data_IF_026855419509
#
_entry.id   IF_026855419509
#
_cell.length_a   1.000
_cell.length_b   1.000
_cell.length_c   1.000
_cell.angle_alpha   90.00
_cell.angle_beta   90.00
_cell.angle_gamma   90.00
#
_symmetry.space_group_name_H-M   'P 1'
#
loop_
_entity.id
_entity.type
_entity.pdbx_description
1 polymer ?
#
# COMPACT_ATOMS: atom_id res chain seq x y z
N UNK A 1 19.91 -14.20 -14.74
CA UNK A 1 18.24 -13.75 -14.44
C UNK A 1 18.31 -12.58 -13.81
N UNK A 2 18.48 -11.63 -13.50
CA UNK A 2 18.92 -10.71 -12.65
C UNK A 2 17.33 -9.95 -12.49
N UNK A 3 17.09 -9.68 -11.83
CA UNK A 3 15.78 -8.68 -11.29
C UNK A 3 16.34 -7.32 -10.51
N UNK A 4 16.17 -6.41 -10.62
CA UNK A 4 15.94 -5.20 -9.77
C UNK A 4 15.03 -5.05 -9.32
N UNK A 5 14.21 -4.14 -8.45
CA UNK A 5 13.15 -3.64 -7.82
C UNK A 5 13.30 -2.59 -6.99
N UNK A 6 13.01 -1.38 -8.17
CA UNK A 6 13.38 -0.23 -7.45
C UNK A 6 11.86 0.35 -6.54
N UNK A 7 12.20 0.84 -5.45
CA UNK A 7 11.45 1.72 -4.19
C UNK A 7 10.94 3.00 -4.11
N UNK A 8 10.01 3.14 -4.72
CA UNK A 8 9.46 4.93 -4.72
C UNK A 8 8.54 4.89 -3.35
N UNK A 9 8.78 6.27 -2.77
CA UNK A 9 8.13 6.05 -1.18
C UNK A 9 6.59 6.37 -1.49
N UNK A 10 5.91 5.74 -0.29
CA UNK A 10 4.62 6.32 -0.21
C UNK A 10 3.97 7.13 0.83
N UNK A 11 3.47 8.30 0.02
CA UNK A 11 2.53 9.29 0.42
C UNK A 11 1.63 8.82 1.68
N UNK A 12 1.81 10.06 2.69
CA UNK A 12 1.14 10.27 3.54
C UNK A 12 -0.35 10.53 3.99
N UNK A 13 -1.04 9.49 4.09
CA UNK A 13 -2.38 10.12 4.67
C UNK A 13 -2.62 10.38 5.88
N UNK A 14 -3.92 11.36 6.24
CA UNK A 14 -4.08 11.78 7.41
C UNK A 14 -5.44 11.41 8.20
N UNK A 15 -4.97 11.14 9.40
CA UNK A 15 -5.92 10.47 9.90
C UNK A 15 -7.23 11.77 10.41
N UNK A 16 -8.50 11.24 10.43
CA UNK A 16 -9.81 11.92 11.58
C UNK A 16 -10.74 11.03 11.69
N UNK A 17 -10.58 11.53 13.21
CA UNK A 17 -11.50 10.67 14.09
C UNK A 17 -12.64 10.87 14.94
N UNK A 18 -13.54 10.19 14.43
CA UNK A 18 -14.91 10.59 15.42
C UNK A 18 -15.39 9.66 15.60
N UNK A 19 -15.81 8.92 16.60
CA UNK A 19 -16.56 8.35 17.32
C UNK A 19 -18.00 8.65 17.96
N UNK A 20 -19.45 8.19 17.96
CA UNK A 20 -20.37 8.63 17.90
C UNK A 20 -21.11 8.52 20.21
N UNK A 21 -22.16 9.15 19.82
CA UNK A 21 -22.93 8.82 21.20
C UNK A 21 -24.32 8.82 20.94
N UNK A 22 -25.38 8.27 21.64
CA UNK A 22 -26.77 8.06 21.78
C UNK A 22 -27.59 9.39 22.05
N UNK A 23 -28.89 9.27 21.21
CA UNK A 23 -29.79 8.85 22.39
C UNK A 23 -30.63 10.34 22.85
N UNK A 24 -31.96 10.59 22.45
CA UNK A 24 -33.01 10.65 22.92
C UNK A 24 -34.00 10.95 22.50
N UNK A 25 -35.42 10.03 22.16
CA UNK A 25 -36.74 10.29 22.94
C UNK A 25 -37.75 11.55 22.31
N UNK A 26 -38.32 11.04 21.74
CA UNK A 26 -40.07 12.14 21.34
C UNK A 26 -40.91 10.87 20.69
N UNK A 27 -41.40 9.50 20.67
CA UNK A 27 -42.90 9.58 21.74
C UNK A 27 -43.71 10.27 20.62
N UNK A 28 -44.61 9.63 19.88
CA UNK A 28 -45.97 9.40 20.02
C UNK A 28 -46.85 8.25 18.89
N UNK A 29 -47.65 7.68 19.45
CA UNK A 29 -48.57 6.68 18.57
C UNK A 29 -49.86 7.51 17.88
N UNK A 30 -50.04 7.22 16.68
CA UNK A 30 -51.44 7.13 16.62
C UNK A 30 -52.19 5.92 15.33
N UNK A 31 -52.70 5.01 15.52
CA UNK A 31 -53.66 4.58 14.95
C UNK A 31 -54.92 5.36 15.28
N UNK A 32 -55.20 6.12 14.12
CA UNK A 32 -56.85 6.06 13.62
C UNK A 32 -57.30 5.95 12.79
N UNK A 33 -58.49 5.68 12.34
CA UNK A 33 -59.28 5.49 11.00
C UNK A 33 -59.95 7.06 11.12
N UNK A 34 -59.89 7.87 9.88
CA UNK A 34 -61.15 8.67 9.81
C UNK A 34 -61.35 8.77 8.42
N UNK A 35 -62.26 8.36 7.97
CA UNK A 35 -63.46 8.61 6.63
C UNK A 35 -63.74 10.20 6.86
N UNK A 36 -63.81 10.46 5.51
CA UNK A 36 -64.68 11.63 5.29
C UNK A 36 -65.51 11.19 3.99
N UNK A 37 -66.38 10.58 4.21
CA UNK A 37 -68.27 11.44 4.43
C UNK A 37 -68.18 12.72 3.44
N UNK A 38 -68.70 12.71 2.31
CA UNK A 38 -69.61 13.56 1.39
C UNK A 38 -70.42 14.62 2.34
N UNK A 39 -69.84 15.83 2.75
CA UNK A 39 -70.89 17.17 2.80
C UNK A 39 -72.08 17.15 2.33
N UNK A 40 -73.35 16.33 2.74
CA UNK A 40 -74.82 16.69 2.44
C UNK A 40 -74.85 18.03 3.63
N UNK A 41 -74.96 18.82 2.82
CA UNK A 41 -75.30 20.00 3.77
C UNK A 41 -76.75 19.66 3.96
N UNK A 42 -77.30 19.45 5.24
CA UNK A 42 -78.79 19.28 5.09
C UNK A 42 -79.83 20.43 5.80
N UNK A 43 -80.57 21.00 4.72
CA UNK A 43 -81.67 21.83 5.57
C UNK A 43 -83.04 20.82 5.34
N UNK A 44 -83.60 20.51 6.57
CA UNK A 44 -85.38 19.59 6.49
C UNK A 44 -85.98 20.84 5.91
N UNK A 45 -87.13 20.35 5.68
CA UNK A 45 -87.85 20.64 4.33
C UNK A 45 -89.07 21.43 5.41
N UNK A 46 -89.22 22.80 4.10
CA UNK A 46 -89.90 23.32 4.56
C UNK A 46 -91.52 23.13 3.14
N UNK A 47 -92.76 22.85 3.15
CA UNK A 47 -93.41 21.83 2.94
C UNK A 47 -94.35 22.31 1.17
N UNK A 48 -93.71 23.16 0.53
CA UNK A 48 -94.00 24.33 -0.44
C UNK A 48 -93.37 24.35 -2.21
N UNK A 49 -92.09 23.73 -1.88
CA UNK A 49 -90.83 23.74 -3.21
C UNK A 49 -91.17 22.41 -3.41
N UNK A 50 -91.62 21.49 -3.15
CA UNK A 50 -91.71 20.01 -3.94
C UNK A 50 -92.41 19.70 -5.56
N UNK A 51 -93.24 20.83 -5.96
CA UNK A 51 -93.43 20.96 -7.36
C UNK A 51 -92.46 21.39 -8.06
N UNK A 52 -91.16 21.95 -7.71
CA UNK A 52 -90.72 22.84 -8.31
C UNK A 52 -89.32 22.28 -8.31
N UNK A 53 -88.99 21.65 -7.51
CA UNK A 53 -87.40 20.35 -7.37
C UNK A 53 -88.20 19.25 -8.67
N UNK A 54 -89.28 18.59 -8.39
CA UNK A 54 -89.39 17.61 -9.27
C UNK A 54 -89.11 17.85 -10.82
N UNK A 55 -89.39 19.01 -11.18
CA UNK A 55 -89.17 19.22 -12.53
C UNK A 55 -87.77 19.69 -12.99
N UNK A 56 -86.55 19.73 -12.30
CA UNK A 56 -85.44 19.97 -12.28
C UNK A 56 -84.98 18.63 -12.16
N UNK A 57 -85.66 17.78 -11.43
CA UNK A 57 -85.22 15.98 -11.55
C UNK A 57 -85.60 15.59 -12.96
N UNK A 58 -86.72 16.14 -13.68
CA UNK A 58 -86.45 15.59 -15.48
C UNK A 58 -85.79 16.10 -16.41
N UNK A 59 -84.62 16.68 -15.89
CA UNK A 59 -83.06 17.09 -16.98
C UNK A 59 -82.45 15.82 -17.06
N UNK A 60 -82.81 14.96 -17.40
CA UNK A 60 -82.06 13.82 -18.45
C UNK A 60 -81.14 12.97 -17.95
N UNK A 61 -81.72 11.50 -16.94
CA UNK A 61 -81.31 10.53 -17.74
C UNK A 61 -82.63 9.28 -16.91
N UNK A 62 -82.72 8.77 -18.09
CA UNK A 62 -83.96 7.79 -17.88
C UNK A 62 -83.25 6.38 -18.30
N UNK A 63 -82.81 5.83 -17.20
CA UNK A 63 -81.93 4.60 -17.64
C UNK A 63 -82.89 3.66 -18.34
N UNK A 64 -82.06 3.08 -19.48
CA UNK A 64 -83.06 1.85 -20.14
C UNK A 64 -82.46 0.61 -19.80
N UNK A 65 -83.20 -0.61 -19.24
CA UNK A 65 -82.96 -1.81 -19.31
C UNK A 65 -82.23 -2.49 -19.99
N UNK A 66 -81.39 -3.49 -19.84
CA UNK A 66 -80.38 -4.05 -20.74
C UNK A 66 -81.14 -5.07 -21.95
N UNK A 67 -82.55 -5.32 -21.96
CA UNK A 67 -82.88 -6.21 -23.22
C UNK A 67 -82.90 -5.95 -24.34
N UNK A 68 -82.42 -6.30 -24.96
CA UNK A 68 -82.78 -6.25 -26.88
C UNK A 68 -84.09 -6.38 -27.44
N UNK A 69 -84.78 -5.17 -27.15
CA UNK A 69 -85.87 -4.87 -28.20
C UNK A 69 -85.69 -4.22 -29.57
N UNK A 70 -86.23 -5.53 -30.49
CA UNK A 70 -86.55 -4.83 -32.05
C UNK A 70 -87.71 -3.59 -32.00
N UNK A 71 -87.09 -3.22 -33.21
CA UNK A 71 -87.74 -1.85 -33.48
C UNK A 71 -89.95 -1.75 -33.01
N UNK A 72 -89.98 -0.90 -31.86
CA UNK A 72 -90.63 0.17 -31.96
C UNK A 72 -91.13 1.21 -32.22
N UNK A 73 -91.97 1.74 -32.94
CA UNK A 73 -92.25 2.71 -33.60
C UNK A 73 -92.12 4.04 -32.45
N UNK A 74 -91.68 5.22 -32.85
CA UNK A 74 -90.98 6.14 -31.52
C UNK A 74 -92.87 6.57 -31.19
N UNK A 75 -92.55 6.54 -29.76
CA UNK A 75 -93.24 7.53 -28.86
C UNK A 75 -94.33 6.29 -28.50
N UNK A 76 -94.62 5.75 -27.75
CA UNK A 76 -96.37 5.45 -26.93
C UNK A 76 -96.09 4.37 -25.81
N UNK A 77 -94.80 3.28 -26.07
CA UNK A 77 -94.97 2.10 -25.40
C UNK A 77 -94.44 2.07 -24.01
N UNK A 78 -93.57 2.90 -23.02
CA UNK A 78 -92.68 2.25 -22.11
C UNK A 78 -92.67 3.70 -20.98
N UNK A 79 -94.59 4.22 -20.95
CA UNK A 79 -94.52 5.13 -19.56
C UNK A 79 -95.85 4.61 -19.33
N UNK A 80 -96.19 3.50 -19.15
CA UNK A 80 -97.45 3.04 -18.50
C UNK A 80 -97.57 2.63 -16.85
N UNK A 81 -96.25 2.43 -16.52
CA UNK A 81 -96.05 1.88 -14.88
C UNK A 81 -95.75 3.08 -13.84
N UNK A 82 -95.77 4.24 -14.06
CA UNK A 82 -95.69 4.85 -12.79
C UNK A 82 -95.92 6.08 -12.95
N UNK A 83 -97.30 6.47 -12.14
CA UNK A 83 -98.14 7.63 -11.85
C UNK A 83 -98.99 8.44 -12.52
N UNK A 84 -100.12 8.50 -12.73
CA UNK A 84 -101.02 8.95 -13.63
C UNK A 84 -101.00 10.19 -13.85
N UNK A 85 -100.97 10.86 -13.18
CA UNK A 85 -101.20 12.64 -13.40
C UNK A 85 -99.87 13.15 -14.06
N UNK A 86 -98.93 12.64 -14.16
CA UNK A 86 -97.43 13.25 -14.84
C UNK A 86 -97.31 13.31 -16.48
N UNK A 87 -98.60 12.15 -16.73
CA UNK A 87 -98.59 11.33 -18.42
C UNK A 87 -98.91 12.73 -19.31
N UNK A 88 -100.22 13.85 -18.85
CA UNK A 88 -100.33 14.88 -19.67
C UNK A 88 -99.30 15.53 -20.16
N UNK A 89 -98.33 16.31 -18.90
CA UNK A 89 -97.30 16.94 -19.34
C UNK A 89 -96.04 16.70 -20.24
N UNK A 90 -95.63 15.30 -19.55
CA UNK A 90 -94.61 14.86 -20.44
C UNK A 90 -94.45 14.37 -21.78
N UNK A 91 -95.83 14.07 -22.06
CA UNK A 91 -96.58 13.31 -23.41
C UNK A 91 -96.77 14.97 -24.31
N UNK A 92 -96.95 15.89 -24.00
CA UNK A 92 -96.92 17.43 -24.50
C UNK A 92 -95.60 17.60 -24.97
N UNK A 93 -94.78 17.89 -23.63
CA UNK A 93 -93.03 18.31 -24.26
C UNK A 93 -93.13 17.17 -25.21
N UNK A 94 -92.41 15.96 -24.83
CA UNK A 94 -91.88 14.68 -25.97
C UNK A 94 -92.10 14.85 -27.34
N UNK A 95 -93.62 15.45 -27.69
CA UNK A 95 -93.54 15.65 -28.95
C UNK A 95 -92.91 17.03 -29.76
N UNK A 96 -92.71 17.75 -28.90
CA UNK A 96 -92.00 18.93 -29.30
C UNK A 96 -90.57 19.39 -29.31
N UNK A 97 -89.50 18.30 -28.77
CA UNK A 97 -88.40 18.18 -28.51
C UNK A 97 -88.08 17.08 -29.40
N UNK A 98 -86.78 17.14 -30.12
CA UNK A 98 -85.89 15.44 -30.34
C UNK A 98 -85.17 15.25 -29.05
N UNK A 99 -85.28 14.42 -28.52
CA UNK A 99 -84.76 13.04 -27.69
C UNK A 99 -84.26 11.98 -28.29
N UNK A 100 -82.58 12.25 -28.02
CA UNK A 100 -81.82 10.75 -28.94
C UNK A 100 -80.89 10.03 -27.69
N UNK A 101 -81.38 8.69 -28.05
CA UNK A 101 -80.81 7.72 -27.15
C UNK A 101 -78.84 8.42 -27.27
N UNK A 102 -78.62 8.29 -25.92
CA UNK A 102 -76.95 8.34 -25.76
C UNK A 102 -76.66 7.45 -25.21
N UNK A 103 -75.27 7.12 -25.17
CA UNK A 103 -74.39 6.10 -24.28
C UNK A 103 -73.17 6.66 -23.71
N UNK A 104 -73.17 6.27 -23.17
CA UNK A 104 -71.87 6.72 -21.58
C UNK A 104 -70.51 6.48 -22.45
N UNK A 105 -69.74 6.86 -23.04
CA UNK A 105 -68.73 6.42 -23.23
C UNK A 105 -67.61 5.76 -22.27
N UNK A 106 -67.58 6.15 -20.83
CA UNK A 106 -66.78 5.40 -19.87
C UNK A 106 -67.38 4.54 -19.48
N UNK A 107 -68.99 4.44 -18.52
CA UNK A 107 -69.62 3.36 -17.96
C UNK A 107 -70.23 2.26 -18.87
N UNK A 108 -70.11 2.43 -20.54
CA UNK A 108 -71.21 2.26 -21.34
C UNK A 108 -72.40 1.98 -21.24
N UNK A 109 -73.32 2.79 -20.25
CA UNK A 109 -74.41 2.82 -19.58
C UNK A 109 -75.19 3.48 -21.13
N UNK A 110 -76.58 3.05 -21.46
CA UNK A 110 -77.83 3.71 -22.24
C UNK A 110 -78.62 4.64 -21.52
N UNK A 111 -78.68 5.65 -21.91
CA UNK A 111 -79.76 7.17 -21.17
C UNK A 111 -80.28 7.75 -22.40
N UNK A 112 -81.52 8.34 -22.19
CA UNK A 112 -81.97 9.10 -22.99
C UNK A 112 -82.47 10.57 -22.42
N UNK A 113 -81.46 11.78 -23.29
CA UNK A 113 -81.20 13.28 -22.70
C UNK A 113 -81.44 14.19 -24.10
N UNK A 114 -81.91 15.21 -23.69
CA UNK A 114 -81.78 16.08 -24.43
C UNK A 114 -80.70 17.12 -24.71
N UNK A 115 -79.78 17.09 -23.79
CA UNK A 115 -78.48 17.54 -23.81
C UNK A 115 -77.34 16.65 -22.96
N UNK A 116 -76.51 15.96 -23.89
CA UNK A 116 -75.78 15.40 -23.17
C UNK A 116 -74.26 15.66 -23.44
N UNK A 117 -73.75 16.94 -23.73
CA UNK A 117 -72.57 17.72 -23.17
C UNK A 117 -72.14 17.71 -21.83
N UNK A 118 -72.88 18.23 -20.85
CA UNK A 118 -72.41 18.08 -19.43
C UNK A 118 -71.60 16.21 -19.01
N UNK A 119 -72.39 15.49 -19.66
CA UNK A 119 -72.01 14.00 -19.64
C UNK A 119 -71.15 13.41 -20.23
N UNK A 120 -71.07 14.28 -21.90
CA UNK A 120 -69.77 13.39 -22.64
C UNK A 120 -68.18 14.07 -21.80
N UNK A 121 -68.59 15.37 -21.35
CA UNK A 121 -67.48 16.07 -20.38
C UNK A 121 -67.44 15.75 -19.05
N UNK A 122 -67.90 14.91 -18.00
CA UNK A 122 -67.67 14.41 -17.03
C UNK A 122 -67.07 12.48 -17.73
N UNK A 123 -67.45 12.15 -18.58
CA UNK A 123 -66.87 10.79 -18.64
C UNK A 123 -65.30 11.19 -19.11
N UNK A 124 -65.02 11.72 -19.88
CA UNK A 124 -63.94 12.20 -20.62
C UNK A 124 -63.23 12.86 -19.45
N UNK A 125 -63.34 12.95 -18.36
CA UNK A 125 -62.74 13.54 -17.14
C UNK A 125 -62.42 12.38 -16.26
N UNK A 126 -62.98 11.84 -16.41
CA UNK A 126 -63.19 9.96 -15.56
C UNK A 126 -62.08 9.16 -15.81
N UNK A 127 -62.69 9.09 -17.17
CA UNK A 127 -61.26 8.55 -17.84
C UNK A 127 -60.11 8.87 -18.01
N UNK A 128 -59.68 9.93 -18.33
CA UNK A 128 -58.27 10.71 -18.15
C UNK A 128 -57.89 10.57 -16.42
N UNK A 129 -58.86 10.85 -15.28
CA UNK A 129 -58.18 10.32 -13.72
C UNK A 129 -57.96 8.34 -13.55
N UNK A 130 -58.77 8.24 -14.56
CA UNK A 130 -58.48 6.40 -14.66
C UNK A 130 -57.09 6.57 -15.43
N UNK A 131 -56.73 7.11 -16.55
CA UNK A 131 -55.53 6.68 -16.92
C UNK A 131 -54.32 7.27 -16.21
N UNK A 132 -54.71 8.48 -15.79
CA UNK A 132 -53.80 8.94 -14.89
C UNK A 132 -53.38 8.28 -13.50
N UNK A 133 -54.49 7.77 -12.80
CA UNK A 133 -54.67 6.75 -11.64
C UNK A 133 -53.50 5.44 -11.96
N UNK A 134 -54.07 5.04 -12.98
CA UNK A 134 -52.89 3.82 -13.95
C UNK A 134 -51.36 4.36 -14.24
N UNK A 135 -51.38 4.97 -14.40
CA UNK A 135 -49.98 5.46 -14.78
C UNK A 135 -49.03 5.88 -13.41
N UNK A 136 -50.15 6.55 -12.89
CA UNK A 136 -49.18 6.99 -11.48
C UNK A 136 -48.86 5.59 -10.36
N UNK A 137 -49.55 4.54 -10.30
CA UNK A 137 -49.55 3.23 -10.05
C UNK A 137 -48.42 2.16 -10.71
N UNK A 138 -48.14 2.48 -12.00
CA UNK A 138 -47.53 1.94 -12.59
C UNK A 138 -46.10 2.70 -12.52
N UNK A 139 -45.95 4.36 -11.64
CA UNK A 139 -44.56 4.43 -11.30
C UNK A 139 -44.34 4.25 -10.47
N UNK A 140 -45.30 3.95 -9.27
CA UNK A 140 -45.17 3.64 -8.04
C UNK A 140 -44.79 2.45 -7.68
N UNK A 141 -44.88 1.56 -8.97
CA UNK A 141 -44.42 -0.23 -8.88
C UNK A 141 -42.77 0.13 -9.26
N UNK A 142 -42.46 0.61 -10.25
CA UNK A 142 -41.12 0.87 -10.80
C UNK A 142 -40.29 1.33 -9.89
N UNK A 143 -40.83 2.60 -9.25
CA UNK A 143 -40.12 3.22 -8.22
C UNK A 143 -39.58 2.13 -7.25
N UNK A 144 -40.65 1.56 -6.74
CA UNK A 144 -40.33 0.74 -5.74
C UNK A 144 -39.39 -0.81 -5.62
N UNK A 145 -39.63 -1.12 -7.62
CA UNK A 145 -38.43 -1.92 -8.12
C UNK A 145 -37.63 -1.27 -8.35
N UNK A 146 -37.11 -0.35 -8.66
CA UNK A 146 -36.03 0.31 -8.49
C UNK A 146 -34.86 0.21 -6.84
N UNK A 147 -35.59 0.97 -6.16
CA UNK A 147 -35.24 1.04 -4.64
C UNK A 147 -34.66 -0.49 -4.12
N UNK A 148 -35.64 -1.65 -4.59
CA UNK A 148 -35.22 -3.03 -4.03
C UNK A 148 -34.15 -3.18 -4.87
N UNK A 149 -33.74 -2.83 -6.38
CA UNK A 149 -32.17 -2.99 -6.64
C UNK A 149 -31.28 -2.30 -5.92
N UNK A 150 -31.35 -0.99 -6.11
CA UNK A 150 -30.27 -0.47 -4.98
C UNK A 150 -29.80 -0.90 -3.93
N UNK A 151 -31.30 -1.15 -3.29
CA UNK A 151 -30.81 -2.36 -1.84
C UNK A 151 -30.06 -3.06 -2.00
N UNK A 152 -30.08 -4.04 -2.68
CA UNK A 152 -29.18 -5.35 -2.89
C UNK A 152 -28.00 -4.86 -3.87
N UNK A 153 -28.09 -3.77 -4.80
CA UNK A 153 -26.71 -3.27 -5.30
C UNK A 153 -25.42 -2.81 -3.85
N UNK A 154 -26.30 -2.12 -2.89
CA UNK A 154 -25.64 -1.40 -2.07
C UNK A 154 -25.07 -2.73 -0.76
N UNK A 155 -25.83 -4.15 -0.76
CA UNK A 155 -25.48 -4.99 0.54
C UNK A 155 -24.12 -6.34 -0.28
N UNK A 156 -24.50 -5.65 -2.01
CA UNK A 156 -23.57 -6.51 -2.63
C UNK A 156 -22.33 -6.03 -2.44
N UNK A 157 -22.03 -4.63 -2.44
CA UNK A 157 -21.36 -3.54 -2.27
C UNK A 157 -20.41 -3.62 -0.93
N UNK A 158 -21.49 -3.62 -0.12
CA UNK A 158 -20.76 -3.75 1.33
C UNK A 158 -20.25 -4.94 1.57
N UNK A 159 -20.36 -6.00 1.41
CA UNK A 159 -20.24 -7.66 0.94
C UNK A 159 -18.62 -7.75 0.54
N UNK A 160 -18.31 -7.27 -1.03
CA UNK A 160 -17.36 -6.92 -1.31
C UNK A 160 -16.71 -6.16 -0.64
N UNK A 161 -16.76 -4.64 -0.19
CA UNK A 161 -15.70 -3.93 0.43
C UNK A 161 -15.33 -4.62 1.64
N UNK A 162 -16.43 -5.28 2.43
CA UNK A 162 -15.42 -6.48 4.03
C UNK A 162 -14.36 -7.32 3.38
N UNK A 163 -14.91 -8.24 2.20
CA UNK A 163 -13.69 -8.96 1.44
C UNK A 163 -12.74 -8.40 1.01
N UNK A 164 -12.70 -7.50 0.84
CA UNK A 164 -11.51 -6.03 0.13
C UNK A 164 -10.79 -6.17 1.66
N UNK A 165 -11.68 -5.74 2.70
CA UNK A 165 -10.40 -5.18 3.58
C UNK A 165 -10.11 -6.47 4.30
N UNK A 166 -10.52 -7.43 4.32
CA UNK A 166 -10.08 -8.93 4.54
C UNK A 166 -9.13 -9.64 3.91
N UNK A 167 -8.95 -9.11 2.84
CA UNK A 167 -7.52 -9.47 1.81
C UNK A 167 -6.42 -8.34 2.36
N UNK A 168 -6.79 -7.26 2.23
CA UNK A 168 -6.15 -6.47 2.34
C UNK A 168 -5.24 -6.88 4.20
N UNK A 169 -5.90 -7.07 4.99
CA UNK A 169 -4.88 -7.55 6.37
C UNK A 169 -4.54 -8.55 6.22
N UNK A 170 -4.94 -9.75 5.28
CA UNK A 170 -4.16 -10.72 5.32
C UNK A 170 -2.88 -10.46 4.35
N UNK A 171 -3.16 -9.78 3.61
CA UNK A 171 -1.26 -9.13 2.53
C UNK A 171 -0.76 -8.44 3.56
N UNK A 172 -1.58 -7.88 4.71
CA UNK A 172 -0.56 -7.05 5.65
C UNK A 172 0.40 -8.08 6.68
N UNK A 173 -0.47 -8.96 6.60
CA UNK A 173 0.02 -9.90 7.82
C UNK A 173 0.58 -10.75 6.87
N UNK A 174 1.17 -11.28 6.01
CA UNK A 174 2.12 -11.69 4.91
C UNK A 174 3.35 -10.97 5.21
N UNK A 175 3.42 -9.63 3.99
CA UNK A 175 4.22 -8.62 4.41
C UNK A 175 4.97 -8.73 5.65
N UNK A 176 4.39 -8.53 6.71
CA UNK A 176 4.75 -8.62 8.15
C UNK A 176 6.03 -10.19 8.25
N UNK A 177 5.23 -11.08 7.99
CA UNK A 177 5.76 -12.61 8.00
C UNK A 177 7.22 -12.69 6.81
N UNK A 178 7.46 -12.12 6.00
CA UNK A 178 8.09 -12.21 4.97
C UNK A 178 9.40 -10.67 5.64
N UNK A 179 8.69 -10.02 6.05
CA UNK A 179 10.19 -9.02 6.99
C UNK A 179 11.08 -9.52 7.77
N UNK A 180 9.71 -10.32 8.78
CA UNK A 180 10.39 -11.25 9.44
C UNK A 180 11.52 -12.54 9.11
N UNK A 181 10.95 -12.94 7.93
CA UNK A 181 12.11 -13.86 7.14
C UNK A 181 13.45 -13.83 6.62
N UNK A 182 13.27 -12.34 6.04
CA UNK A 182 13.93 -11.43 5.70
C UNK A 182 15.17 -11.41 6.58
N UNK A 183 14.75 -10.89 7.64
CA UNK A 183 15.48 -10.52 9.16
C UNK A 183 16.38 -11.82 9.84
N UNK A 184 15.17 -12.78 9.69
CA UNK A 184 16.55 -14.32 10.01
C UNK A 184 17.48 -14.26 9.62
N UNK A 185 16.39 -14.45 7.96
CA UNK A 185 17.86 -15.20 7.59
C UNK A 185 19.13 -14.38 7.25
N UNK A 186 18.94 -12.57 7.27
CA UNK A 186 20.05 -11.82 7.55
C UNK A 186 21.26 -12.21 8.26
N UNK A 187 20.06 -12.50 9.76
CA UNK A 187 21.08 -12.39 10.85
C UNK A 187 21.59 -13.94 11.01
N UNK A 188 21.11 -14.71 9.86
CA UNK A 188 21.48 -16.04 9.92
C UNK A 188 23.15 -16.08 8.87
N UNK A 189 22.58 -15.10 7.95
CA UNK A 189 23.73 -14.76 6.85
C UNK A 189 25.19 -14.03 7.81
N UNK A 190 24.69 -12.89 8.56
CA UNK A 190 25.59 -12.51 9.45
C UNK A 190 26.80 -13.12 10.42
N UNK A 191 25.77 -14.03 10.89
CA UNK A 191 26.55 -15.18 11.49
C UNK A 191 27.66 -15.80 11.02
N UNK A 192 27.34 -16.55 9.67
CA UNK A 192 28.21 -17.13 8.61
C UNK A 192 29.44 -16.69 8.48
N UNK A 193 28.86 -15.38 8.00
CA UNK A 193 29.98 -14.66 7.48
C UNK A 193 30.73 -14.02 8.82
N UNK A 194 30.53 -14.04 9.82
CA UNK A 194 31.25 -13.63 10.94
C UNK A 194 32.14 -15.21 11.31
N UNK A 195 32.01 -16.50 11.34
CA UNK A 195 32.38 -17.42 11.16
C UNK A 195 33.39 -18.03 10.44
N UNK A 196 33.09 -17.86 8.78
CA UNK A 196 33.69 -17.69 8.40
C UNK A 196 35.31 -16.78 8.32
N UNK A 197 35.24 -15.38 8.75
CA UNK A 197 35.98 -14.76 8.93
C UNK A 197 36.46 -14.90 9.86
N UNK A 198 36.49 -15.44 11.15
CA UNK A 198 37.35 -16.21 12.58
C UNK A 198 37.67 -17.23 11.86
N UNK A 199 37.55 -18.34 10.91
CA UNK A 199 37.92 -19.56 10.49
C UNK A 199 39.77 -18.64 9.62
N UNK A 200 39.30 -17.99 8.72
CA UNK A 200 40.53 -17.56 8.04
C UNK A 200 41.41 -16.65 9.18
N UNK A 201 41.09 -16.34 9.93
CA UNK A 201 42.36 -15.50 11.21
C UNK A 201 43.00 -16.60 11.45
N UNK A 202 41.82 -17.79 12.27
CA UNK A 202 42.88 -18.80 12.85
C UNK A 202 43.93 -19.38 11.66
N UNK A 203 43.41 -19.35 10.27
CA UNK A 203 44.22 -20.18 9.51
C UNK A 203 45.30 -19.27 9.27
N UNK A 204 45.43 -17.84 9.14
CA UNK A 204 46.34 -16.53 8.75
C UNK A 204 47.24 -17.04 10.45
N UNK A 205 46.62 -17.15 10.84
CA UNK A 205 47.74 -17.24 13.07
C UNK A 205 48.52 -18.70 12.58
N UNK A 206 48.02 -19.56 12.16
CA UNK A 206 48.93 -20.88 11.85
C UNK A 206 50.01 -20.49 10.74
N UNK A 207 49.69 -19.86 9.80
CA UNK A 207 50.43 -19.60 8.50
C UNK A 207 51.73 -18.60 9.05
N UNK A 208 51.36 -17.46 10.18
CA UNK A 208 52.21 -16.45 10.04
C UNK A 208 53.06 -17.44 11.52
N UNK A 209 53.02 -18.04 12.31
CA UNK A 209 53.65 -18.47 13.27
C UNK A 209 54.68 -19.44 12.35
N UNK A 210 54.10 -20.34 11.55
CA UNK A 210 55.07 -20.89 10.53
C UNK A 210 56.14 -20.15 9.92
N UNK A 211 55.52 -19.14 9.61
CA UNK A 211 56.24 -18.20 8.36
C UNK A 211 57.67 -17.97 9.48
N UNK A 212 57.14 -17.23 10.52
CA UNK A 212 57.84 -16.65 11.69
C UNK A 212 59.41 -17.80 12.06
N UNK A 213 58.87 -19.10 12.17
CA UNK A 213 59.81 -20.15 12.54
C UNK A 213 61.12 -20.63 10.98
N UNK A 214 61.78 -20.01 11.20
CA UNK A 214 62.87 -20.37 10.03
C UNK A 214 63.30 -21.68 9.96
N UNK A 215 62.62 -22.87 8.81
CA UNK A 215 63.20 -24.31 9.12
C UNK A 215 62.30 -25.44 9.72
N UNK A 216 61.02 -24.63 9.97
CA UNK A 216 60.31 -25.88 10.67
C UNK A 216 58.59 -26.10 10.55
N UNK A 217 58.85 -26.84 9.06
CA UNK A 217 57.65 -27.34 8.71
C UNK A 217 56.66 -28.16 9.71
N UNK A 218 57.37 -28.73 11.06
CA UNK A 218 57.10 -29.00 12.43
C UNK A 218 56.65 -28.34 13.33
N UNK A 219 56.85 -27.21 13.22
CA UNK A 219 55.98 -26.27 14.26
C UNK A 219 54.57 -27.20 14.58
N UNK A 220 54.37 -27.65 15.91
CA UNK A 220 52.97 -28.24 16.35
C UNK A 220 52.63 -26.71 16.90
N UNK A 221 51.45 -26.22 16.25
CA UNK A 221 50.72 -25.23 16.78
C UNK A 221 49.42 -25.63 17.62
N UNK A 222 49.44 -25.62 18.83
CA UNK A 222 48.36 -26.12 19.78
C UNK A 222 47.70 -24.86 20.02
N UNK A 223 46.29 -25.01 19.58
CA UNK A 223 45.49 -24.08 19.14
C UNK A 223 44.24 -24.35 20.85
N UNK A 224 44.28 -23.13 21.39
CA UNK A 224 43.13 -22.91 22.29
C UNK A 224 41.83 -24.17 21.81
N UNK A 225 40.86 -24.19 22.70
CA UNK A 225 39.86 -25.14 22.55
C UNK A 225 39.08 -24.00 22.51
N UNK A 226 38.63 -22.53 22.20
CA UNK A 226 37.94 -21.73 21.27
C UNK A 226 38.49 -22.01 20.00
N UNK A 227 40.46 -22.04 19.37
CA UNK A 227 40.34 -21.60 18.57
C UNK A 227 39.74 -22.81 17.58
N UNK A 228 40.10 -24.44 18.23
CA UNK A 228 39.78 -25.36 17.65
C UNK A 228 38.36 -25.30 17.35
N UNK A 229 37.32 -24.94 17.93
CA UNK A 229 36.00 -24.68 17.68
C UNK A 229 35.45 -23.42 16.69
N UNK A 230 36.47 -23.08 16.41
CA UNK A 230 36.11 -21.71 15.41
C UNK A 230 36.82 -22.58 13.95
N UNK A 231 37.41 -22.89 14.41
CA UNK A 231 38.52 -23.50 12.94
C UNK A 231 38.06 -24.48 12.70
N UNK A 232 36.59 -25.64 13.39
CA UNK A 232 35.76 -26.45 12.87
C UNK A 232 34.85 -25.87 12.12
N UNK A 233 34.23 -25.01 12.96
CA UNK A 233 33.17 -24.40 12.11
C UNK A 233 33.92 -23.53 11.23
N UNK A 234 34.81 -23.50 9.99
CA UNK A 234 34.96 -22.55 9.01
C UNK A 234 34.74 -23.32 8.19
N UNK A 235 33.91 -22.58 6.78
CA UNK A 235 33.40 -22.97 5.49
C UNK A 235 35.13 -23.59 4.72
N UNK A 236 35.75 -24.27 4.36
CA UNK A 236 36.52 -24.51 4.20
C UNK A 236 36.95 -23.88 2.94
N UNK A 237 36.10 -23.96 2.23
CA UNK A 237 35.86 -23.33 0.99
C UNK A 237 35.89 -21.71 0.78
N UNK A 238 35.10 -20.52 1.74
CA UNK A 238 35.26 -19.52 1.79
C UNK A 238 36.25 -18.62 2.26
N UNK A 239 37.09 -18.18 1.22
CA UNK A 239 38.46 -17.10 1.42
C UNK A 239 38.10 -15.70 1.46
N UNK A 240 36.76 -15.68 1.92
CA UNK A 240 36.69 -14.08 2.40
C UNK A 240 37.15 -13.52 3.81
N UNK A 241 37.93 -12.74 3.77
CA UNK A 241 37.71 -11.58 4.57
C UNK A 241 37.11 -10.20 4.62
N UNK A 242 36.37 -9.67 5.67
CA UNK A 242 36.09 -8.66 5.49
C UNK A 242 36.16 -7.67 7.48
N UNK A 243 36.33 -6.65 6.37
CA UNK A 243 37.55 -5.63 7.40
C UNK A 243 36.69 -5.05 8.37
N UNK A 244 34.89 -5.02 8.01
CA UNK A 244 34.40 -4.44 9.45
C UNK A 244 34.11 -5.58 10.43
N UNK A 245 33.88 -6.68 10.21
CA UNK A 245 33.85 -7.74 10.97
C UNK A 245 34.77 -8.66 11.55
N UNK A 246 35.92 -8.22 10.91
CA UNK A 246 37.30 -8.54 11.47
C UNK A 246 37.28 -7.22 12.50
N UNK A 247 37.19 -6.40 12.55
CA UNK A 247 37.54 -5.16 13.52
C UNK A 247 36.66 -5.74 14.39
N UNK A 248 35.11 -5.84 14.02
CA UNK A 248 34.71 -6.46 15.73
C UNK A 248 34.68 -7.36 16.34
N UNK A 249 35.32 -8.05 15.84
CA UNK A 249 36.15 -9.59 16.11
C UNK A 249 37.36 -9.54 16.97
N UNK A 250 38.60 -8.64 16.16
CA UNK A 250 39.29 -8.28 17.52
C UNK A 250 39.17 -7.49 19.01
N UNK A 251 37.86 -6.83 18.81
CA UNK A 251 37.62 -5.98 19.76
C UNK A 251 36.36 -7.19 21.15
N UNK A 252 35.86 -8.07 20.50
CA UNK A 252 35.33 -9.43 20.83
C UNK A 252 35.86 -10.09 21.30
N UNK A 253 37.24 -10.52 20.61
CA UNK A 253 38.00 -11.92 21.18
C UNK A 253 39.70 -11.82 21.38
N UNK A 254 39.43 -10.58 22.70
CA UNK A 254 41.01 -10.03 23.22
C UNK A 254 42.22 -10.96 23.66
N UNK A 255 41.31 -12.54 23.82
CA UNK A 255 42.00 -12.93 24.04
C UNK A 255 43.28 -14.07 23.13
N UNK A 256 42.32 -13.68 22.25
CA UNK A 256 42.97 -14.70 21.10
C UNK A 256 44.00 -14.09 20.10
N UNK A 257 44.99 -13.02 20.80
CA UNK A 257 45.84 -12.23 19.73
C UNK A 257 45.01 -11.87 18.09
N UNK A 258 43.97 -11.54 18.20
CA UNK A 258 43.55 -10.96 16.99
C UNK A 258 43.97 -10.27 16.28
N UNK A 259 44.42 -8.83 17.22
CA UNK A 259 45.22 -7.51 16.79
C UNK A 259 46.26 -7.91 16.04
N UNK A 260 47.33 -8.62 16.70
CA UNK A 260 48.38 -8.73 16.09
C UNK A 260 48.42 -9.89 14.86
N UNK A 261 47.30 -10.62 14.62
CA UNK A 261 47.02 -11.31 13.33
C UNK A 261 46.49 -10.56 12.45
N UNK A 262 45.09 -9.43 12.84
CA UNK A 262 44.77 -8.16 11.99
C UNK A 262 45.79 -7.49 11.65
N UNK A 263 46.76 -6.83 12.21
CA UNK A 263 47.90 -6.00 11.70
C UNK A 263 48.54 -6.63 10.48
N UNK A 264 49.24 -8.31 10.87
CA UNK A 264 49.80 -8.65 10.24
C UNK A 264 48.87 -9.02 8.97
N UNK A 265 47.96 -9.18 8.49
CA UNK A 265 46.80 -9.37 7.39
C UNK A 265 46.80 -7.88 6.54
N UNK A 266 46.16 -7.24 7.60
CA UNK A 266 45.85 -5.66 6.68
C UNK A 266 46.71 -4.60 6.63
N UNK A 267 47.60 -5.12 7.19
CA UNK A 267 49.43 -4.03 6.62
C UNK A 267 49.11 -3.36 7.89
N UNK A 268 47.44 -2.65 8.69
CA UNK A 268 47.86 -1.82 9.76
C UNK A 268 46.99 -2.14 10.80
N UNK A 269 47.24 -1.43 11.94
CA UNK A 269 46.84 -1.27 13.18
C UNK A 269 45.37 -1.57 13.38
N UNK A 270 44.14 -2.11 14.15
CA UNK A 270 42.95 -1.86 14.58
C UNK A 270 42.46 -0.49 14.75
N UNK A 271 43.31 -0.16 15.59
CA UNK A 271 42.65 0.95 16.01
C UNK A 271 43.17 2.23 15.04
N UNK A 272 44.11 2.28 14.62
CA UNK A 272 44.49 3.41 12.64
C UNK A 272 43.84 3.08 11.83
N UNK A 273 43.04 1.94 11.59
CA UNK A 273 42.26 1.72 10.66
C UNK A 273 40.67 2.39 10.92
N UNK A 274 40.72 2.39 12.17
CA UNK A 274 39.39 2.88 12.78
C UNK A 274 39.31 4.59 12.16
N UNK A 275 40.48 4.55 12.97
CA UNK A 275 40.29 6.42 12.69
C UNK A 275 40.86 6.75 10.88
N UNK A 276 41.20 6.07 10.30
CA UNK A 276 41.15 6.32 8.95
C UNK A 276 39.89 6.11 8.29
N UNK A 277 39.28 5.06 8.73
CA UNK A 277 37.73 5.09 8.41
C UNK A 277 36.81 5.94 8.71
N UNK A 278 37.05 6.90 9.87
CA UNK A 278 36.04 7.35 10.54
C UNK A 278 36.38 8.92 9.44
N UNK A 279 38.03 9.24 9.33
CA UNK A 279 38.24 10.55 8.61
C UNK A 279 37.68 10.35 7.37
N UNK A 280 37.55 8.60 6.65
CA UNK A 280 37.11 8.65 5.30
C UNK A 280 35.68 8.93 5.01
N UNK A 281 35.23 8.36 5.69
CA UNK A 281 33.91 8.74 6.02
C UNK A 281 33.14 10.48 5.74
N UNK A 282 34.31 10.98 6.64
CA UNK A 282 33.74 12.43 6.75
C UNK A 282 34.14 13.02 5.60
N UNK A 283 35.27 12.59 4.88
CA UNK A 283 35.76 13.04 3.26
C UNK A 283 34.98 12.49 2.71
N UNK A 284 33.73 11.62 2.79
CA UNK A 284 32.68 11.42 1.51
C UNK A 284 33.07 9.88 1.02
N UNK A 285 34.20 9.03 1.40
CA UNK A 285 35.06 8.20 0.94
C UNK A 285 35.47 8.37 -0.10
N UNK A 286 35.97 9.14 -0.42
CA UNK A 286 37.55 9.84 -1.42
C UNK A 286 38.43 9.06 -1.31
N UNK A 287 39.01 8.55 -0.35
CA UNK A 287 39.94 7.59 0.33
C UNK A 287 39.57 6.12 -0.05
N UNK A 288 38.76 5.86 0.03
CA UNK A 288 38.75 4.07 0.00
C UNK A 288 39.27 3.38 0.59
N UNK A 289 39.47 3.65 1.78
CA UNK A 289 40.21 3.46 2.87
C UNK A 289 39.85 1.77 3.26
N UNK A 290 38.23 1.42 3.41
CA UNK A 290 37.22 0.02 3.42
C UNK A 290 37.89 -0.66 2.57
N UNK A 291 37.57 -0.25 0.98
CA UNK A 291 38.38 -0.73 -0.27
C UNK A 291 40.13 -1.40 -0.36
N UNK A 292 40.67 -0.49 -0.10
CA UNK A 292 42.55 -0.88 0.10
C UNK A 292 42.62 -1.48 0.62
N UNK A 293 42.52 -1.06 2.63
CA UNK A 293 43.30 -2.05 3.33
C UNK A 293 42.24 -3.65 3.05
N UNK A 294 41.06 -3.89 2.74
CA UNK A 294 40.33 -5.31 2.51
C UNK A 294 41.24 -6.00 1.09
N UNK A 295 41.77 -5.40 0.41
CA UNK A 295 42.29 -6.00 -0.75
C UNK A 295 43.63 -6.24 -0.17
N UNK A 296 44.48 -5.60 0.84
CA UNK A 296 45.59 -6.04 1.25
C UNK A 296 45.27 -7.62 2.21
N UNK A 297 44.42 -7.46 3.07
CA UNK A 297 43.66 -8.64 3.89
C UNK A 297 43.33 -9.63 2.97
N UNK A 298 42.59 -9.14 1.90
CA UNK A 298 42.36 -10.51 0.91
C UNK A 298 43.86 -11.79 0.22
N UNK A 299 44.69 -10.53 -0.42
CA UNK A 299 46.32 -11.10 -0.75
C UNK A 299 46.73 -11.32 0.52
N UNK A 300 46.72 -10.94 1.85
CA UNK A 300 47.72 -12.20 2.58
C UNK A 300 47.45 -12.96 3.10
N UNK A 301 45.76 -13.37 3.44
CA UNK A 301 44.53 -14.74 3.63
C UNK A 301 45.09 -15.79 2.60
N UNK A 302 45.10 -15.17 1.23
CA UNK A 302 45.41 -15.84 0.14
C UNK A 302 46.72 -16.36 -0.07
N UNK A 303 47.74 -15.98 0.25
CA UNK A 303 49.17 -15.89 0.36
C UNK A 303 49.85 -15.56 -1.40
N UNK A 304 49.26 -14.02 -2.03
CA UNK A 304 49.58 -14.17 -3.35
C UNK A 304 50.12 -12.58 -3.22
N UNK A 305 50.24 -11.62 -2.32
CA UNK A 305 50.93 -10.05 -2.51
C UNK A 305 52.22 -9.98 -3.52
N UNK A 306 51.83 -9.97 -5.16
CA UNK A 306 52.83 -10.07 -5.72
C UNK A 306 53.11 -8.45 -6.01
N UNK A 307 52.67 -7.76 -6.89
CA UNK A 307 52.63 -6.54 -7.50
C UNK A 307 51.68 -5.38 -6.46
N UNK A 308 50.55 -5.95 -5.35
CA UNK A 308 50.19 -4.90 -4.41
C UNK A 308 51.05 -4.28 -3.43
N UNK A 309 51.61 -4.92 -2.69
CA UNK A 309 52.71 -4.34 -1.48
C UNK A 309 52.93 -3.29 -1.40
N UNK A 310 53.99 -2.71 -2.25
CA UNK A 310 54.37 -1.34 -2.73
C UNK A 310 54.10 -0.04 -2.99
N UNK A 311 52.86 -0.59 -3.57
CA UNK A 311 51.71 0.78 -3.81
C UNK A 311 50.83 0.57 -2.95
N UNK A 312 50.42 -0.33 -1.92
CA UNK A 312 49.90 -0.25 -0.66
C UNK A 312 50.54 0.53 0.36
N UNK A 313 51.96 0.30 0.67
CA UNK A 313 52.84 1.51 1.64
C UNK A 313 52.61 2.52 1.00
N UNK A 314 52.73 3.18 0.02
CA UNK A 314 52.32 4.46 -0.79
C UNK A 314 51.41 5.31 -0.57
N UNK A 315 50.25 4.41 -0.78
CA UNK A 315 48.86 5.15 -0.44
C UNK A 315 48.87 5.05 1.01
N UNK A 316 49.24 4.03 1.98
CA UNK A 316 48.75 4.11 3.71
C UNK A 316 49.29 5.75 3.82
N UNK A 317 50.79 5.93 3.85
CA UNK A 317 51.57 6.70 3.61
C UNK A 317 51.33 8.27 3.55
N UNK A 318 50.54 8.48 2.26
CA UNK A 318 50.22 9.15 1.50
C UNK A 318 49.06 9.51 2.32
N UNK A 319 47.91 8.36 2.56
CA UNK A 319 46.35 8.78 3.39
C UNK A 319 47.01 9.16 5.06
N UNK A 320 48.19 8.47 5.43
CA UNK A 320 47.93 9.27 6.79
C UNK A 320 48.93 10.31 6.91
N UNK A 321 49.28 10.90 5.66
CA UNK A 321 50.06 12.49 5.45
C UNK A 321 48.38 14.00 5.25
N UNK A 322 47.45 13.16 4.39
CA UNK A 322 46.04 13.53 4.91
C UNK A 322 45.61 13.54 5.93
N UNK A 323 45.49 12.66 6.61
CA UNK A 323 45.10 13.01 8.24
C UNK A 323 45.55 14.07 9.37
N UNK A 324 47.26 13.64 8.88
CA UNK A 324 47.60 14.36 9.86
C UNK A 324 47.19 15.96 9.46
N UNK A 325 47.02 16.65 8.27
CA UNK A 325 46.86 17.68 7.89
C UNK A 325 44.92 18.42 7.97
N UNK A 326 44.67 17.05 8.16
CA UNK A 326 42.91 17.11 8.93
C UNK A 326 43.05 17.67 10.18
N UNK A 327 43.55 16.75 11.03
CA UNK A 327 44.04 16.65 12.18
C UNK A 327 44.73 17.72 12.53
N UNK A 328 45.66 18.33 12.31
CA UNK A 328 46.27 19.57 12.91
C UNK A 328 45.44 20.93 12.57
N UNK A 329 44.96 21.05 11.54
CA UNK A 329 43.33 22.27 11.46
C UNK A 329 42.32 21.86 12.22
N UNK A 330 41.87 20.92 12.79
CA UNK A 330 40.71 20.48 13.36
C UNK A 330 41.02 21.25 15.16
N UNK A 331 41.85 21.42 15.44
CA UNK A 331 42.15 22.42 16.62
C UNK A 331 41.67 23.34 16.52
N UNK A 332 40.74 24.50 15.87
CA UNK A 332 40.25 25.67 15.49
C UNK A 332 38.99 25.98 14.93
N UNK A 333 38.49 24.97 14.68
CA UNK A 333 36.75 25.41 14.41
C UNK A 333 35.81 24.27 14.59
N UNK A 334 34.76 24.30 15.33
CA UNK A 334 33.71 23.15 15.43
C UNK A 334 32.61 24.21 14.91
N UNK A 335 32.17 24.13 13.76
CA UNK A 335 30.77 24.45 13.53
C UNK A 335 30.05 23.15 12.79
N UNK A 336 28.60 23.47 13.07
CA UNK A 336 27.95 22.07 12.28
C UNK A 336 27.33 22.82 11.68
N UNK A 337 27.76 22.49 10.13
CA UNK A 337 27.82 22.92 8.91
C UNK A 337 26.89 21.46 8.36
N UNK A 338 26.01 21.34 7.45
CA UNK A 338 25.81 20.28 6.35
C UNK A 338 26.91 19.49 5.82
N UNK A 339 26.46 17.92 6.11
CA UNK A 339 27.35 16.93 6.04
C UNK A 339 28.17 17.31 4.46
N UNK A 340 27.63 18.01 3.57
CA UNK A 340 28.23 17.99 2.20
C UNK A 340 29.12 18.62 2.25
N UNK A 341 28.94 20.36 2.58
CA UNK A 341 29.80 21.80 2.90
C UNK A 341 30.88 20.93 3.83
N UNK A 342 30.61 20.21 4.99
CA UNK A 342 31.57 19.61 5.58
C UNK A 342 32.91 18.55 5.39
N UNK A 343 31.82 17.92 4.26
CA UNK A 343 33.58 17.44 3.36
C UNK A 343 34.21 18.20 2.26
N UNK A 344 33.40 18.98 1.69
CA UNK A 344 34.07 20.08 1.00
C UNK A 344 35.11 20.94 1.87
N UNK A 345 34.33 21.39 2.90
CA UNK A 345 36.05 21.90 4.30
C UNK A 345 36.73 21.36 4.51
N UNK A 346 36.33 19.87 4.62
CA UNK A 346 37.56 19.37 5.47
C UNK A 346 38.87 19.32 3.97
N UNK A 347 38.26 18.33 2.52
CA UNK A 347 39.48 18.28 1.99
C UNK A 347 39.77 19.58 1.54
N UNK A 348 39.38 20.64 1.26
CA UNK A 348 40.16 21.59 1.12
C UNK A 348 40.89 22.12 2.20
N UNK A 349 40.98 21.41 3.27
CA UNK A 349 42.19 21.56 4.03
C UNK A 349 43.89 20.89 3.93
N UNK A 350 43.32 20.18 2.99
CA UNK A 350 44.64 19.17 2.40
C UNK A 350 45.14 19.70 1.33
N UNK A 351 46.69 19.32 0.73
CA UNK A 351 47.29 19.66 -0.31
C UNK A 351 46.97 19.09 -1.68
N UNK A 352 46.30 19.85 -2.54
CA UNK A 352 45.70 19.17 -3.84
C UNK A 352 46.86 18.23 -4.88
N UNK A 353 48.27 18.38 -4.59
CA UNK A 353 48.85 17.51 -5.06
C UNK A 353 48.87 16.01 -4.47
N UNK A 354 48.92 16.43 -2.79
CA UNK A 354 48.34 14.83 -1.70
C UNK A 354 47.56 14.61 -2.46
N UNK A 355 46.01 15.07 -3.11
CA UNK A 355 44.93 14.57 -3.03
C UNK A 355 45.01 13.96 -4.27
N UNK A 356 45.88 13.89 -5.11
CA UNK A 356 45.61 13.65 -6.47
C UNK A 356 46.94 12.06 -6.44
N UNK A 357 48.11 12.17 -5.55
CA UNK A 357 48.47 11.39 -5.72
C UNK A 357 47.71 10.23 -4.33
N UNK A 358 47.15 10.28 -3.62
CA UNK A 358 46.46 9.29 -3.16
C UNK A 358 45.31 8.42 -3.82
N UNK A 359 44.55 9.50 -4.64
CA UNK A 359 43.78 9.11 -5.89
C UNK A 359 44.30 7.73 -6.97
N UNK A 360 45.44 8.39 -7.21
CA UNK A 360 46.12 7.92 -8.41
C UNK A 360 47.09 6.38 -7.81
N UNK A 361 47.35 6.34 -6.72
CA UNK A 361 47.64 5.28 -5.81
C UNK A 361 46.62 4.31 -5.30
N UNK A 362 45.66 4.90 -4.72
CA UNK A 362 44.24 4.04 -4.70
C UNK A 362 44.11 3.55 -6.22
N UNK A 363 44.00 4.15 -7.46
CA UNK A 363 43.34 3.42 -8.26
C UNK A 363 45.12 2.67 -8.70
N UNK A 364 46.13 2.41 -8.81
CA UNK A 364 47.05 1.37 -8.54
C UNK A 364 46.80 0.57 -7.94
N UNK A 365 46.60 0.91 -6.98
CA UNK A 365 46.86 -0.28 -5.96
C UNK A 365 45.37 -1.67 -5.92
N UNK A 366 44.51 -0.51 -6.67
CA UNK A 366 43.13 -1.65 -6.79
C UNK A 366 43.23 -2.19 -8.64
N UNK A 367 44.28 -1.63 -9.48
CA UNK A 367 44.73 -2.27 -10.25
C UNK A 367 45.51 -3.89 -10.27
N UNK A 368 46.86 -3.72 -9.25
CA UNK A 368 47.43 -4.08 -8.86
C UNK A 368 46.77 -5.33 -8.07
N UNK A 369 45.64 -5.08 -7.22
CA UNK A 369 44.47 -6.30 -6.65
C UNK A 369 44.34 -7.19 -7.61
N UNK A 370 43.26 -6.32 -8.91
CA UNK A 370 43.10 -7.38 -9.75
C UNK A 370 43.86 -8.02 -10.25
N UNK A 371 44.94 -7.76 -10.76
CA UNK A 371 45.91 -8.62 -11.58
C UNK A 371 46.74 -9.66 -10.52
N UNK A 372 47.19 -9.16 -9.46
CA UNK A 372 47.33 -10.42 -8.23
C UNK A 372 46.02 -11.33 -8.11
N UNK A 373 44.94 -10.98 -8.07
CA UNK A 373 43.66 -11.91 -7.41
C UNK A 373 43.14 -12.83 -8.89
N UNK A 374 43.38 -12.43 -9.58
CA UNK A 374 43.06 -13.06 -11.22
C UNK A 374 44.06 -13.88 -11.51
N UNK A 375 44.77 -13.58 -11.47
CA UNK A 375 45.69 -14.70 -11.60
C UNK A 375 45.29 -16.43 -10.93
N UNK A 376 45.49 -17.11 -11.59
CA UNK A 376 45.10 -18.46 -10.86
C UNK A 376 46.38 -18.92 -9.92
N UNK A 377 45.76 -18.70 -8.96
CA UNK A 377 47.41 -17.90 -7.23
C UNK A 377 47.78 -19.53 -7.16
N UNK A 378 48.57 -19.85 -7.56
CA UNK A 378 49.50 -20.97 -6.81
C UNK A 378 50.29 -20.44 -5.89
N UNK A 379 50.33 -20.24 -4.84
CA UNK A 379 51.40 -19.62 -3.79
C UNK A 379 52.29 -20.10 -4.23
N UNK A 380 53.41 -19.19 -4.64
CA UNK A 380 54.94 -19.43 -4.62
C UNK A 380 55.74 -19.18 -3.28
N UNK A 381 57.17 -19.72 -3.68
CA UNK A 381 58.49 -19.12 -2.53
C UNK A 381 58.35 -17.82 -1.88
N UNK A 382 58.75 -16.76 -3.69
CA UNK A 382 58.58 -15.08 -3.47
C UNK A 382 57.34 -14.97 -2.91
N UNK A 383 56.29 -15.06 -2.80
CA UNK A 383 55.04 -14.86 -2.03
C UNK A 383 55.52 -14.83 -0.22
N UNK A 384 55.75 -16.01 0.23
CA UNK A 384 55.94 -16.33 1.36
C UNK A 384 57.17 -15.39 1.83
N UNK A 385 58.38 -15.49 1.26
CA UNK A 385 59.34 -14.16 1.32
C UNK A 385 58.73 -12.69 1.30
N UNK A 386 58.16 -12.87 0.27
CA UNK A 386 57.78 -10.94 0.25
C UNK A 386 57.04 -10.82 1.79
N UNK A 387 56.01 -11.18 2.16
CA UNK A 387 55.10 -11.33 2.88
C UNK A 387 56.29 -11.36 4.06
N UNK A 388 57.27 -12.41 4.21
CA UNK A 388 57.98 -12.68 5.80
C UNK A 388 58.69 -11.09 5.98
N UNK A 389 59.68 -10.53 4.49
CA UNK A 389 60.09 -9.54 4.70
C UNK A 389 59.39 -8.38 4.95
N UNK A 390 57.84 -7.98 4.46
CA UNK A 390 57.21 -6.98 4.93
C UNK A 390 56.69 -7.33 6.56
N UNK A 391 56.52 -8.19 7.31
CA UNK A 391 56.30 -8.36 8.06
C UNK A 391 57.59 -8.09 9.60
N UNK A 392 58.80 -8.62 8.94
CA UNK A 392 59.74 -8.30 9.70
C UNK A 392 60.56 -6.58 9.34
N UNK A 393 60.37 -5.79 8.36
CA UNK A 393 59.96 -4.71 8.72
C UNK A 393 58.84 -3.77 9.35
N UNK A 394 57.82 -4.49 10.15
CA UNK A 394 57.06 -4.00 10.61
C UNK A 394 57.01 -4.69 12.25
N UNK A 395 58.25 -4.90 12.25
CA UNK A 395 58.61 -5.91 13.67
C UNK A 395 57.26 -6.91 14.32
N UNK A 396 56.84 -7.56 13.39
CA UNK A 396 55.45 -8.86 13.53
C UNK A 396 56.18 -9.99 13.75
N UNK A 397 57.04 -10.19 12.82
CA UNK A 397 57.81 -11.21 13.01
C UNK A 397 58.28 -12.04 14.29
N UNK A 398 58.98 -11.09 15.11
CA UNK A 398 59.33 -11.66 16.32
C UNK A 398 57.95 -12.11 17.48
N UNK A 399 57.02 -10.54 17.38
CA UNK A 399 55.34 -11.18 18.01
C UNK A 399 55.18 -12.41 17.96
N UNK A 400 55.05 -13.08 16.63
CA UNK A 400 54.74 -14.04 16.38
C UNK A 400 55.40 -15.84 16.87
N UNK A 401 56.43 -15.23 17.21
CA UNK A 401 57.64 -16.42 17.85
C UNK A 401 57.36 -16.43 18.93
N UNK A 402 56.75 -15.47 19.50
CA UNK A 402 56.64 -15.48 21.18
C UNK A 402 54.62 -15.95 21.31
N UNK A 403 53.98 -16.17 20.74
CA UNK A 403 52.88 -16.97 20.57
C UNK A 403 52.75 -18.01 19.88
#
# INVERSE_FOLDING_TARGET
>A
MRRFYNYTSPVKWSRSSQQPHQGSHLRASLLTLRSFTVDADSKSPTKNNFEQDYLLKYQGRIPLPRKKFERVPAGQGLLFEMLPDTSKMISKKLLLEKWDKHVDKHSGESYITNNSEPFDGQSERLFKLEEEFRREQQKSTEAQAEFKREQQKSTEAQAEFKREQQKSTEAQAEFKREQQKSAEMKRAWDKERQEINMGEFIRAKIYLVRLSHENNTKVRIDLSPLEKRLAEERNRNAHRLDLSISIKQVTQHKCLNLGLIFQALYGISQEEVKSLLEMDKQCGGMFQVESIVGYHGTLYARKIPSGFLQPFKQWLEAVRKVKSQIDDTIGLDACQEDTVTACSALISRVDDTLLQEVGRLGQICKERYEGDNNQSGIRTHGHDESIMEDLKERGLLSKFRAI
#
